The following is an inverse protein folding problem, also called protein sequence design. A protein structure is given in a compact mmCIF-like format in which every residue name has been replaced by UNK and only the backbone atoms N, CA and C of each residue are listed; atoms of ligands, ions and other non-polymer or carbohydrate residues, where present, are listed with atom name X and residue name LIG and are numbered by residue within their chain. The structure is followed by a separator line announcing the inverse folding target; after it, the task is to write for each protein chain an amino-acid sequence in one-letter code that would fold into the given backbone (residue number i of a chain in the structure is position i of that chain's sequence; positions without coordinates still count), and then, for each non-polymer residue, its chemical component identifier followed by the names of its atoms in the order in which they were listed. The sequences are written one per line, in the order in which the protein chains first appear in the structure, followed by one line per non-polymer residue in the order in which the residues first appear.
data_IF_130525522684
#
_entry.id   IF_130525522684
#
_cell.length_a   1.000
_cell.length_b   1.000
_cell.length_c   1.000
_cell.angle_alpha   90.00
_cell.angle_beta   90.00
_cell.angle_gamma   90.00
#
_symmetry.space_group_name_H-M   'P 1'
#
loop_
_entity.id
_entity.type
_entity.pdbx_description
1 polymer ?
#
# COMPACT_ATOMS: atom_id res chain seq x y z
N UNK A 1 15.30 -31.36 -0.38
CA UNK A 1 16.03 -31.01 1.03
C UNK A 1 15.99 -29.41 0.63
N UNK A 2 16.29 -28.98 -0.62
CA UNK A 2 16.67 -27.45 -0.66
C UNK A 2 15.39 -26.80 -0.25
N UNK A 3 14.33 -27.11 -0.60
CA UNK A 3 12.65 -26.23 -0.31
C UNK A 3 12.48 -26.02 0.96
N UNK A 4 13.18 -26.90 1.75
CA UNK A 4 12.70 -26.87 3.11
C UNK A 4 13.18 -25.52 3.81
N UNK A 5 14.68 -25.96 3.47
CA UNK A 5 15.09 -24.19 4.46
C UNK A 5 15.03 -22.97 3.75
N UNK A 6 14.84 -23.45 2.12
CA UNK A 6 14.54 -21.99 1.70
C UNK A 6 13.26 -21.29 2.00
N UNK A 7 12.04 -21.87 2.34
CA UNK A 7 11.02 -21.90 2.81
C UNK A 7 11.08 -21.54 4.45
N UNK A 8 11.66 -21.75 4.67
CA UNK A 8 11.92 -22.04 6.42
C UNK A 8 12.20 -20.33 6.91
N UNK A 9 13.04 -19.88 5.95
CA UNK A 9 13.72 -18.33 5.86
C UNK A 9 12.56 -16.98 5.69
N UNK A 10 11.64 -18.17 4.44
CA UNK A 10 10.64 -17.39 4.21
C UNK A 10 9.30 -17.20 5.09
N UNK A 11 9.11 -17.85 5.91
CA UNK A 11 8.61 -18.11 7.37
C UNK A 11 8.75 -17.18 8.04
N UNK A 12 10.37 -17.39 8.50
CA UNK A 12 10.73 -16.61 9.49
C UNK A 12 10.84 -14.81 9.20
N UNK A 13 11.02 -14.53 8.11
CA UNK A 13 10.88 -13.18 7.74
C UNK A 13 9.29 -12.80 7.49
N UNK A 14 8.44 -13.64 6.68
CA UNK A 14 7.09 -13.36 7.36
C UNK A 14 6.92 -12.82 8.74
N UNK A 15 6.87 -14.01 9.84
CA UNK A 15 6.49 -13.88 10.80
C UNK A 15 7.14 -12.66 11.12
N UNK A 16 8.43 -12.64 11.72
CA UNK A 16 8.96 -11.62 11.94
C UNK A 16 8.38 -9.80 11.89
N UNK A 17 8.60 -9.76 10.20
CA UNK A 17 7.95 -8.69 9.71
C UNK A 17 6.44 -8.44 9.79
N UNK A 18 5.49 -9.45 9.90
CA UNK A 18 4.75 -9.61 10.29
C UNK A 18 4.34 -8.93 12.03
N UNK A 19 4.51 -9.17 12.48
CA UNK A 19 5.32 -8.48 14.20
C UNK A 19 5.19 -7.36 14.06
N UNK A 20 6.25 -6.71 12.99
CA UNK A 20 6.45 -5.55 13.11
C UNK A 20 5.11 -4.47 12.59
N UNK A 21 4.67 -5.29 11.38
CA UNK A 21 3.63 -4.67 11.06
C UNK A 21 1.87 -4.27 11.72
N UNK A 22 2.41 -4.88 13.14
CA UNK A 22 1.16 -4.85 13.75
C UNK A 22 1.09 -3.24 14.36
N UNK A 23 2.44 -2.61 14.56
CA UNK A 23 2.77 -1.22 15.30
C UNK A 23 3.22 -0.43 13.53
N UNK A 24 4.00 -1.08 13.05
CA UNK A 24 4.33 0.07 11.43
C UNK A 24 3.72 -1.05 10.28
N UNK A 25 2.86 0.22 10.13
CA UNK A 25 2.61 -0.42 8.10
C UNK A 25 3.60 0.34 7.37
N UNK A 26 3.02 0.32 5.73
CA UNK A 26 3.89 1.15 5.08
C UNK A 26 3.56 2.33 4.87
N UNK A 27 4.56 3.12 4.32
CA UNK A 27 4.15 4.86 4.64
C UNK A 27 2.83 4.89 3.69
N UNK A 28 2.04 5.81 3.97
CA UNK A 28 1.10 6.55 3.10
C UNK A 28 0.92 8.13 3.66
N UNK A 29 0.31 8.81 2.60
CA UNK A 29 -0.35 10.09 2.88
C UNK A 29 -1.87 9.83 2.96
N UNK A 30 -2.02 9.81 4.25
CA UNK A 30 -3.80 8.93 4.51
C UNK A 30 -4.53 10.07 3.93
N UNK A 31 -5.72 9.51 4.62
CA UNK A 31 -7.38 9.95 3.93
C UNK A 31 -7.51 11.80 5.64
N UNK A 32 -7.07 11.15 6.35
CA UNK A 32 -6.89 11.92 7.56
C UNK A 32 -5.76 13.59 7.64
N UNK A 33 -4.70 12.95 6.88
CA UNK A 33 -3.49 13.85 6.58
C UNK A 33 -4.01 14.69 5.54
N UNK A 34 -3.95 14.28 4.78
CA UNK A 34 -4.78 15.08 3.56
C UNK A 34 -6.15 15.73 3.77
N UNK A 35 -6.97 15.84 4.56
CA UNK A 35 -8.13 16.33 4.85
C UNK A 35 -8.04 17.61 5.74
N UNK A 36 -6.87 17.20 6.35
CA UNK A 36 -6.30 18.14 7.79
C UNK A 36 -5.29 19.39 7.13
N UNK A 37 -4.91 19.00 5.68
CA UNK A 37 -4.28 19.72 5.16
C UNK A 37 -4.66 20.22 3.92
N UNK A 38 -6.05 20.11 3.27
CA UNK A 38 -7.19 20.32 2.36
C UNK A 38 -7.73 22.09 2.95
N UNK A 39 -7.60 22.87 1.82
CA UNK A 39 -8.50 24.10 2.31
C UNK A 39 -9.45 23.69 2.71
N UNK A 40 -10.34 24.96 3.12
CA UNK A 40 -11.95 25.10 4.07
C UNK A 40 -12.30 24.96 2.30
N UNK A 41 -13.62 23.92 2.17
CA UNK A 41 -14.61 24.17 1.13
C UNK A 41 -15.65 25.12 1.63
N UNK A 42 -15.66 26.18 0.38
CA UNK A 42 -16.80 27.68 0.51
C UNK A 42 -18.10 27.05 -0.40
N UNK A 43 -18.59 26.59 0.62
CA UNK A 43 -20.09 26.75 0.50
C UNK A 43 -20.77 27.11 -0.29
N UNK A 44 -20.22 28.73 -0.37
CA UNK A 44 -21.22 30.32 -0.98
C UNK A 44 -21.45 29.99 -2.06
N UNK A 45 -22.62 30.02 -2.88
CA UNK A 45 -22.84 30.36 -3.88
C UNK A 45 -22.73 29.22 -4.78
N UNK A 46 -23.17 27.88 -4.61
CA UNK A 46 -22.51 26.50 -5.18
C UNK A 46 -24.32 26.28 -6.39
N UNK A 47 -23.36 26.11 -7.29
CA UNK A 47 -24.44 26.25 -8.69
C UNK A 47 -25.12 24.64 -8.07
N UNK A 48 -26.48 25.24 -8.93
CA UNK A 48 -27.42 23.88 -8.42
C UNK A 48 -27.31 22.65 -9.75
N UNK A 49 -27.46 21.42 -9.28
CA UNK A 49 -27.35 20.29 -9.71
C UNK A 49 -27.77 20.41 -11.55
N UNK A 50 -28.84 20.96 -11.64
CA UNK A 50 -29.42 21.45 -13.06
C UNK A 50 -28.36 22.13 -13.58
N UNK A 51 -27.53 23.42 -13.25
CA UNK A 51 -26.95 24.20 -13.80
C UNK A 51 -25.66 23.32 -13.93
N UNK A 52 -25.18 22.63 -12.91
CA UNK A 52 -24.09 21.57 -13.28
C UNK A 52 -23.70 20.41 -14.42
N UNK A 53 -25.07 19.87 -14.90
CA UNK A 53 -25.57 19.38 -15.97
C UNK A 53 -25.44 19.92 -17.14
N UNK A 54 -26.07 21.15 -17.39
CA UNK A 54 -25.48 22.07 -18.25
C UNK A 54 -24.19 22.42 -18.75
N UNK A 55 -23.00 21.47 -18.09
CA UNK A 55 -21.61 22.11 -18.65
C UNK A 55 -21.56 20.85 -18.72
N UNK A 56 -21.86 19.97 -18.75
CA UNK A 56 -21.44 18.43 -19.09
C UNK A 56 -21.63 18.29 -20.50
N UNK A 57 -20.50 17.38 -21.23
CA UNK A 57 -21.12 17.74 -22.65
C UNK A 57 -23.02 16.61 -22.53
N UNK A 58 -23.54 16.69 -23.63
CA UNK A 58 -24.72 16.66 -24.30
C UNK A 58 -24.92 14.91 -24.35
N UNK A 59 -26.34 14.27 -23.63
CA UNK A 59 -26.78 13.30 -23.39
C UNK A 59 -25.55 12.20 -22.29
N UNK A 60 -24.93 12.99 -21.43
CA UNK A 60 -24.37 12.48 -20.32
C UNK A 60 -24.98 12.02 -18.98
N UNK A 61 -25.24 10.87 -18.14
CA UNK A 61 -26.21 10.76 -16.93
C UNK A 61 -24.92 10.75 -15.70
N UNK A 62 -25.21 11.97 -15.11
CA UNK A 62 -24.32 11.99 -13.78
C UNK A 62 -24.64 10.44 -12.88
N UNK A 63 -24.07 9.91 -12.21
CA UNK A 63 -24.16 8.64 -11.58
C UNK A 63 -22.97 9.05 -10.15
N UNK A 64 -21.72 9.79 -9.68
CA UNK A 64 -21.63 10.10 -8.24
C UNK A 64 -21.12 11.92 -8.74
N UNK A 65 -21.00 12.83 -7.80
CA UNK A 65 -20.67 14.07 -7.47
C UNK A 65 -19.77 14.06 -6.17
N UNK A 66 -19.03 14.93 -6.20
CA UNK A 66 -18.12 14.94 -5.02
C UNK A 66 -18.01 16.47 -4.99
N UNK A 67 -17.60 16.79 -3.86
CA UNK A 67 -17.13 18.12 -3.97
C UNK A 67 -15.81 17.81 -3.37
N UNK A 68 -15.15 19.22 -3.97
CA UNK A 68 -13.73 18.94 -3.25
C UNK A 68 -13.34 20.49 -3.00
N UNK A 69 -12.41 20.78 -2.64
CA UNK A 69 -11.14 21.70 -2.43
C UNK A 69 -10.25 21.40 -3.35
N UNK A 70 -9.72 21.95 -4.52
CA UNK A 70 -8.90 21.59 -5.34
C UNK A 70 -7.80 22.88 -5.19
N UNK A 71 -6.80 22.83 -5.30
CA UNK A 71 -5.84 23.89 -4.99
C UNK A 71 -6.09 25.08 -4.77
N UNK A 72 -7.29 25.51 -3.76
CA UNK A 72 -8.00 26.37 -3.03
C UNK A 72 -9.16 26.62 -3.12
N UNK A 73 -9.73 26.02 -4.73
CA UNK A 73 -10.80 26.22 -5.02
C UNK A 73 -11.45 25.15 -5.18
N UNK A 74 -12.94 25.49 -4.81
CA UNK A 74 -14.05 24.45 -4.44
C UNK A 74 -14.11 24.02 -5.84
N UNK A 75 -14.39 22.84 -6.59
CA UNK A 75 -14.42 21.63 -7.66
C UNK A 75 -15.34 20.91 -7.02
N UNK A 76 -16.40 20.43 -8.35
CA UNK A 76 -17.20 19.58 -8.60
C UNK A 76 -16.50 18.26 -9.79
N UNK A 77 -16.22 17.34 -8.86
CA UNK A 77 -15.75 16.30 -8.95
C UNK A 77 -17.10 15.19 -9.73
N UNK A 78 -17.77 15.00 -11.13
CA UNK A 78 -18.65 14.59 -11.38
C UNK A 78 -18.31 12.98 -12.39
N UNK A 79 -18.74 12.42 -12.04
CA UNK A 79 -18.17 10.71 -12.67
C UNK A 79 -20.13 10.73 -13.42
N UNK A 80 -19.48 10.27 -14.55
CA UNK A 80 -20.51 9.86 -15.82
C UNK A 80 -20.68 8.44 -15.94
N UNK A 81 -21.51 7.84 -16.67
CA UNK A 81 -21.05 6.57 -17.68
C UNK A 81 -20.02 6.56 -18.62
N UNK A 82 -19.46 7.88 -19.03
CA UNK A 82 -18.70 7.71 -20.26
C UNK A 82 -17.45 8.45 -19.54
N UNK A 83 -17.67 9.16 -18.42
CA UNK A 83 -16.02 9.73 -17.85
C UNK A 83 -16.05 10.16 -16.41
N UNK A 84 -15.25 11.20 -16.05
CA UNK A 84 -15.36 12.00 -15.10
C UNK A 84 -14.49 13.57 -15.89
N UNK A 85 -15.42 14.64 -15.11
CA UNK A 85 -15.15 15.76 -15.08
C UNK A 85 -14.89 16.78 -14.02
N UNK A 86 -14.07 17.85 -13.90
CA UNK A 86 -13.72 18.32 -13.02
C UNK A 86 -14.37 20.07 -13.59
N UNK A 87 -15.26 20.20 -12.44
CA UNK A 87 -16.20 21.74 -13.26
C UNK A 87 -15.91 22.87 -11.67
N UNK A 88 -15.65 23.63 -11.73
CA UNK A 88 -15.23 24.46 -10.97
C UNK A 88 -16.96 25.10 -10.21
N UNK A 89 -17.00 24.79 -8.82
CA UNK A 89 -18.05 25.58 -8.54
C UNK A 89 -18.64 27.09 -9.12
N UNK A 90 -17.51 28.12 -9.23
CA UNK A 90 -17.49 29.15 -9.62
C UNK A 90 -17.73 29.34 -11.19
N UNK A 91 -18.66 29.44 -11.59
CA UNK A 91 -18.85 29.77 -13.26
C UNK A 91 -17.99 30.63 -13.66
N UNK A 92 -17.12 31.88 -13.40
CA UNK A 92 -16.43 32.19 -13.69
C UNK A 92 -15.36 31.49 -13.92
N UNK A 93 -14.68 31.00 -12.79
CA UNK A 93 -13.11 30.86 -12.54
C UNK A 93 -13.45 29.40 -13.81
N UNK A 94 -11.92 28.85 -14.12
CA UNK A 94 -11.16 27.99 -14.92
C UNK A 94 -10.52 26.92 -13.86
N UNK A 95 -10.61 25.86 -14.41
CA UNK A 95 -9.62 25.36 -13.74
C UNK A 95 -8.45 25.39 -13.22
N UNK A 96 -8.09 25.33 -12.00
CA UNK A 96 -6.54 25.60 -12.27
C UNK A 96 -5.56 25.19 -12.78
N UNK A 97 -4.63 26.09 -13.04
CA UNK A 97 -3.18 25.72 -13.96
C UNK A 97 -2.65 24.51 -12.95
N UNK A 98 -2.23 23.83 -13.15
CA UNK A 98 -0.81 23.11 -11.99
C UNK A 98 0.42 24.02 -12.90
N UNK A 99 1.06 24.70 -11.72
CA UNK A 99 1.95 25.44 -12.05
C UNK A 99 3.31 25.18 -11.01
N UNK A 100 4.17 25.71 -11.18
CA UNK A 100 5.37 25.32 -10.08
C UNK A 100 5.08 25.93 -8.74
N UNK A 101 4.54 27.31 -8.59
CA UNK A 101 4.31 27.83 -7.51
C UNK A 101 2.97 27.31 -7.21
N UNK A 102 2.07 26.42 -7.61
CA UNK A 102 1.13 25.60 -6.62
C UNK A 102 1.44 24.60 -6.20
N UNK A 103 2.47 23.94 -6.94
CA UNK A 103 3.20 22.45 -6.90
C UNK A 103 3.62 23.22 -5.29
N UNK A 104 4.50 24.20 -5.08
CA UNK A 104 5.33 24.59 -3.77
C UNK A 104 4.60 25.13 -2.91
N UNK A 105 3.13 26.13 -3.29
CA UNK A 105 2.38 26.23 -2.25
C UNK A 105 1.86 24.57 -1.40
N UNK A 106 1.93 23.33 -1.88
CA UNK A 106 0.97 21.98 -1.63
C UNK A 106 1.86 21.83 -0.73
N UNK A 107 3.34 21.98 -0.87
CA UNK A 107 4.27 21.55 -0.51
C UNK A 107 4.73 21.77 1.29
N UNK A 108 4.45 23.30 0.94
CA UNK A 108 4.54 24.07 2.36
C UNK A 108 3.67 23.92 3.15
N UNK A 109 1.91 23.70 2.35
CA UNK A 109 0.70 23.10 3.51
C UNK A 109 1.24 21.56 3.79
N UNK A 110 1.96 21.11 3.52
CA UNK A 110 1.94 19.76 3.81
C UNK A 110 3.29 19.67 5.23
N UNK A 111 4.46 20.53 4.66
CA UNK A 111 5.28 20.79 5.84
C UNK A 111 6.08 22.48 5.88
N UNK A 112 6.00 22.89 7.08
CA UNK A 112 6.58 24.40 6.73
C UNK A 112 8.17 24.33 7.38
N UNK A 113 8.75 23.64 7.33
CA UNK A 113 10.31 23.31 7.08
C UNK A 113 11.11 23.44 5.61
N UNK A 114 12.17 23.98 5.83
CA UNK A 114 12.88 24.61 4.41
C UNK A 114 12.87 23.25 3.62
N UNK A 115 12.69 23.43 2.17
CA UNK A 115 12.70 22.29 1.15
C UNK A 115 14.40 22.42 0.97
N UNK A 116 15.11 21.31 1.28
CA UNK A 116 16.20 21.00 0.90
C UNK A 116 16.81 20.66 -0.63
N UNK A 117 15.59 19.59 -1.02
CA UNK A 117 15.97 19.26 -2.56
C UNK A 117 14.78 18.79 -3.22
N UNK A 118 14.65 19.47 -3.94
CA UNK A 118 13.66 18.76 -5.45
C UNK A 118 14.13 17.76 -6.27
N UNK A 119 13.81 16.50 -5.97
CA UNK A 119 13.92 15.72 -7.61
C UNK A 119 12.33 15.18 -8.30
N UNK A 120 12.56 15.51 -10.07
CA UNK A 120 12.14 14.95 -10.86
C UNK A 120 12.04 13.79 -11.27
N UNK A 121 11.13 13.25 -11.06
CA UNK A 121 11.14 11.29 -11.15
C UNK A 121 10.30 11.21 -12.44
N UNK A 122 10.90 10.53 -13.00
CA UNK A 122 10.60 9.37 -13.89
C UNK A 122 10.10 8.10 -14.11
N UNK A 123 10.59 7.88 -12.79
CA UNK A 123 10.88 6.22 -12.72
C UNK A 123 10.40 6.04 -11.03
N UNK A 124 9.27 4.67 -10.98
CA UNK A 124 8.94 4.61 -9.19
C UNK A 124 10.26 4.34 -8.62
N UNK A 125 10.07 4.48 -7.41
CA UNK A 125 10.52 4.72 -6.20
C UNK A 125 10.51 3.71 -5.20
N UNK A 126 11.02 3.13 -4.40
CA UNK A 126 10.41 2.32 -2.91
C UNK A 126 9.57 2.87 -2.27
N UNK A 127 8.94 4.01 -2.50
CA UNK A 127 7.82 4.57 -1.55
C UNK A 127 6.39 4.78 -2.36
N UNK A 128 6.72 4.76 -3.77
CA UNK A 128 6.05 4.56 -4.66
C UNK A 128 5.82 3.42 -5.59
N UNK A 129 5.63 2.61 -5.55
CA UNK A 129 6.07 1.44 -6.07
C UNK A 129 4.83 1.17 -7.03
N UNK A 130 3.75 1.75 -6.94
CA UNK A 130 2.49 1.67 -7.64
C UNK A 130 2.56 1.67 -9.20
N UNK A 131 2.25 0.94 -9.87
CA UNK A 131 2.03 0.97 -11.53
C UNK A 131 1.19 1.83 -12.08
N UNK A 132 0.47 2.08 -11.51
CA UNK A 132 -0.71 2.90 -11.47
C UNK A 132 -0.10 4.35 -11.94
N UNK A 133 0.47 4.64 -10.74
CA UNK A 133 1.51 5.85 -10.97
C UNK A 133 2.26 6.60 -11.59
N UNK A 134 2.74 5.43 -12.91
CA UNK A 134 3.42 6.23 -13.80
C UNK A 134 2.44 7.27 -14.48
N UNK A 135 1.25 7.02 -14.58
CA UNK A 135 0.19 8.29 -15.52
C UNK A 135 0.40 9.61 -14.99
N UNK A 136 1.08 9.32 -13.75
CA UNK A 136 1.35 10.53 -12.42
C UNK A 136 2.77 11.97 -13.13
N UNK A 137 3.81 10.50 -14.20
CA UNK A 137 4.48 11.18 -14.14
C UNK A 137 4.48 12.63 -14.98
N UNK A 138 5.76 13.57 -14.93
CA UNK A 138 6.93 13.40 -13.65
C UNK A 138 6.21 13.86 -12.23
N UNK A 139 6.77 12.79 -11.19
CA UNK A 139 6.10 13.23 -10.22
C UNK A 139 7.63 13.88 -9.60
N UNK A 140 7.05 15.05 -8.39
CA UNK A 140 7.99 15.66 -7.66
C UNK A 140 8.46 15.05 -6.52
N UNK A 141 9.44 14.85 -5.96
CA UNK A 141 9.26 14.50 -4.79
C UNK A 141 10.27 15.58 -3.81
N UNK A 142 9.75 16.24 -2.93
CA UNK A 142 10.32 17.21 -2.23
C UNK A 142 11.31 16.25 -1.02
N UNK A 143 12.34 17.00 -0.52
CA UNK A 143 12.95 16.43 0.50
C UNK A 143 13.38 17.60 1.80
N UNK A 144 12.62 17.55 3.16
CA UNK A 144 12.36 18.79 3.36
C UNK A 144 13.68 17.75 4.35
N UNK A 145 14.36 20.11 4.95
CA UNK A 145 15.30 19.80 5.84
C UNK A 145 14.98 19.82 7.74
N UNK A 146 14.45 18.74 7.95
CA UNK A 146 13.80 18.72 9.54
C UNK A 146 14.48 17.49 9.63
N UNK A 147 14.56 17.27 11.07
CA UNK A 147 15.54 16.26 11.83
C UNK A 147 14.55 14.76 11.58
N UNK A 148 13.35 14.99 10.99
CA UNK A 148 12.68 13.32 10.76
C UNK A 148 12.91 13.31 9.31
N UNK A 149 13.68 14.16 7.92
CA UNK A 149 13.73 14.12 7.14
C UNK A 149 12.68 13.59 6.40
N UNK A 150 11.74 14.20 6.58
CA UNK A 150 10.59 13.96 5.34
C UNK A 150 10.48 13.91 4.21
N UNK A 151 9.74 13.29 3.09
CA UNK A 151 9.87 12.99 2.28
C UNK A 151 8.66 13.28 1.25
N UNK A 152 8.12 14.55 0.64
CA UNK A 152 6.86 14.60 -0.10
C UNK A 152 6.93 14.53 -1.40
N UNK A 153 5.88 13.18 -2.40
CA UNK A 153 5.43 13.02 -3.67
C UNK A 153 4.14 13.65 -4.59
N UNK A 154 4.90 14.43 -5.09
CA UNK A 154 3.71 15.50 -5.73
C UNK A 154 3.35 15.33 -7.14
N UNK A 155 2.61 14.82 -7.47
CA UNK A 155 2.39 14.76 -9.35
C UNK A 155 2.19 16.59 -9.75
N UNK A 156 2.84 16.04 -10.61
CA UNK A 156 3.11 17.03 -11.78
C UNK A 156 1.66 17.43 -12.91
N UNK A 157 0.87 16.69 -13.09
CA UNK A 157 -0.39 16.39 -14.01
C UNK A 157 -1.55 17.39 -13.02
N UNK A 158 -1.68 16.82 -11.34
CA UNK A 158 -2.85 16.63 -10.53
C UNK A 158 -2.63 17.69 -9.58
N UNK A 159 -1.58 18.29 -9.27
CA UNK A 159 -1.01 18.54 -7.81
C UNK A 159 -1.15 18.05 -6.85
N UNK A 160 -1.90 16.68 -6.86
CA UNK A 160 -2.09 15.86 -5.76
C UNK A 160 -0.94 15.55 -5.22
N UNK A 161 -1.05 15.24 -3.87
CA UNK A 161 -0.08 14.46 -2.93
C UNK A 161 -0.12 12.84 -2.81
N UNK A 162 0.49 12.43 -3.52
CA UNK A 162 0.83 10.73 -4.32
C UNK A 162 1.03 10.16 -2.88
N UNK A 163 2.51 10.39 -1.85
CA UNK A 163 3.06 10.05 -0.69
C UNK A 163 3.64 10.65 -0.12
N UNK A 164 3.08 10.59 1.64
CA UNK A 164 3.95 11.57 2.18
C UNK A 164 4.89 10.49 3.45
N UNK A 165 6.52 10.61 3.47
CA UNK A 165 7.02 9.44 4.15
C UNK A 165 8.35 10.51 5.42
N UNK A 166 8.31 9.40 6.39
CA UNK A 166 9.52 10.12 7.35
C UNK A 166 10.60 9.02 7.49
N UNK A 167 11.66 9.26 8.29
CA UNK A 167 12.90 8.54 8.19
C UNK A 167 12.46 7.70 8.93
N UNK A 168 11.63 7.85 10.06
CA UNK A 168 11.22 6.57 11.05
C UNK A 168 10.09 5.79 10.15
N UNK A 169 9.13 5.83 9.70
CA UNK A 169 8.05 4.75 9.18
C UNK A 169 8.68 4.41 7.70
N UNK A 170 9.88 5.04 7.14
CA UNK A 170 10.95 4.11 5.86
C UNK A 170 11.21 3.74 6.76
N UNK A 171 12.55 3.13 7.99
CA UNK A 171 13.03 2.67 8.49
C UNK A 171 12.05 1.08 8.39
N UNK A 172 11.03 1.00 9.74
CA UNK A 172 10.25 0.26 9.86
C UNK A 172 9.42 -0.14 8.49
N UNK A 173 9.10 0.48 7.83
CA UNK A 173 8.59 -0.40 6.54
C UNK A 173 9.90 -1.33 6.05
N UNK A 174 10.98 -1.16 6.12
CA UNK A 174 12.09 -2.05 5.40
C UNK A 174 11.89 -3.35 6.20
N UNK A 175 12.06 -3.02 7.78
CA UNK A 175 11.85 -4.39 8.09
C UNK A 175 10.25 -4.82 8.88
N UNK A 176 9.14 -4.43 8.11
CA UNK A 176 7.74 -4.51 8.13
C UNK A 176 7.07 -4.62 6.71
N UNK A 177 6.14 -4.12 6.70
CA UNK A 177 5.55 -3.92 5.20
C UNK A 177 6.20 -4.64 3.86
N UNK A 178 7.68 -4.06 3.48
CA UNK A 178 7.88 -4.28 2.21
C UNK A 178 8.86 -5.76 2.32
N UNK A 179 8.94 -6.44 3.52
CA UNK A 179 9.46 -8.28 3.67
C UNK A 179 8.31 -8.97 3.50
N UNK A 180 7.47 -8.45 4.05
CA UNK A 180 5.89 -9.27 4.87
C UNK A 180 5.33 -9.50 3.30
N UNK A 181 4.54 -7.84 2.35
CA UNK A 181 4.26 -7.59 1.14
C UNK A 181 4.98 -7.73 0.06
N UNK A 182 6.01 -8.37 0.25
CA UNK A 182 7.10 -8.35 -1.64
C UNK A 182 6.85 -6.73 -1.81
N UNK A 183 7.00 -5.88 -1.05
CA UNK A 183 6.74 -4.28 -1.65
C UNK A 183 8.22 -4.25 -2.12
N UNK A 184 8.90 -4.90 -2.81
CA UNK A 184 10.00 -4.52 -3.88
C UNK A 184 9.29 -3.94 -5.06
N UNK A 185 10.19 -2.60 -5.36
CA UNK A 185 9.41 -1.66 -6.27
C UNK A 185 9.37 -2.46 -7.69
N UNK A 186 10.68 -2.84 -7.87
CA UNK A 186 10.91 -3.90 -9.29
C UNK A 186 9.51 -4.72 -9.13
N UNK A 187 9.51 -5.24 -8.39
CA UNK A 187 7.90 -6.63 -8.65
C UNK A 187 7.07 -5.69 -8.42
N UNK A 188 6.34 -4.99 -7.85
CA UNK A 188 5.41 -4.11 -7.55
C UNK A 188 4.90 -3.70 -8.18
N UNK A 189 5.79 -2.60 -9.08
CA UNK A 189 5.31 -1.59 -10.20
C UNK A 189 4.32 -2.75 -10.93
N UNK A 190 4.40 -3.94 -11.54
CA UNK A 190 3.95 -4.82 -12.06
C UNK A 190 2.86 -5.56 -11.12
N UNK A 191 1.51 -5.08 -10.77
CA UNK A 191 0.59 -6.02 -9.93
C UNK A 191 0.15 -6.99 -10.37
N UNK A 192 -0.09 -7.34 -11.40
CA UNK A 192 -0.78 -8.52 -11.69
C UNK A 192 0.57 -9.91 -11.51
N UNK A 193 1.90 -9.36 -11.85
CA UNK A 193 2.92 -10.38 -11.24
C UNK A 193 3.15 -10.39 -10.36
N UNK A 194 3.27 -9.34 -9.31
CA UNK A 194 3.50 -9.44 -7.98
C UNK A 194 2.45 -10.00 -7.28
N UNK A 195 0.78 -10.11 -7.34
CA UNK A 195 -0.15 -10.95 -7.25
C UNK A 195 0.22 -12.55 -7.69
N UNK A 196 0.74 -12.54 -9.03
CA UNK A 196 1.04 -14.15 -8.58
C UNK A 196 2.14 -14.76 -8.40
N UNK A 197 3.34 -14.14 -8.15
CA UNK A 197 4.64 -14.34 -7.34
C UNK A 197 3.91 -14.55 -5.72
N UNK A 198 3.27 -13.59 -5.36
CA UNK A 198 2.57 -13.64 -3.84
C UNK A 198 1.69 -14.69 -3.46
N UNK A 199 0.65 -15.00 -4.62
CA UNK A 199 -0.50 -16.35 -4.32
C UNK A 199 0.46 -17.77 -4.78
N UNK A 200 1.44 -17.89 -5.56
CA UNK A 200 2.59 -18.62 -5.84
C UNK A 200 3.57 -19.34 -4.41
N UNK A 201 3.90 -18.52 -3.88
CA UNK A 201 4.78 -18.17 -2.74
C UNK A 201 4.07 -19.14 -1.36
N UNK A 202 2.71 -18.38 -1.60
CA UNK A 202 1.83 -18.42 -0.42
C UNK A 202 1.30 -19.86 -0.94
N UNK A 203 0.91 -20.44 -2.11
CA UNK A 203 0.14 -21.76 -2.01
C UNK A 203 1.50 -22.61 -1.74
N UNK A 204 2.72 -22.89 -2.21
CA UNK A 204 3.51 -23.84 -2.25
C UNK A 204 4.17 -23.85 -0.44
N UNK A 205 4.17 -22.45 0.33
CA UNK A 205 4.15 -22.96 1.42
C UNK A 205 2.59 -23.52 2.17
N UNK A 206 1.50 -23.32 1.81
CA UNK A 206 0.29 -23.89 2.36
C UNK A 206 0.90 -25.85 2.25
N UNK A 207 0.94 -25.83 0.71
CA UNK A 207 1.55 -27.53 0.63
C UNK A 207 2.35 -27.60 1.74
N UNK A 208 3.53 -27.28 1.62
CA UNK A 208 4.75 -27.59 2.47
C UNK A 208 4.23 -27.55 4.35
N UNK A 209 3.39 -26.79 4.88
CA UNK A 209 2.93 -26.77 5.59
C UNK A 209 1.77 -28.39 6.13
N UNK A 210 0.94 -28.63 5.18
CA UNK A 210 0.02 -29.67 5.11
C UNK A 210 0.81 -31.08 5.16
N UNK A 211 2.13 -30.95 4.43
CA UNK A 211 2.62 -32.39 4.31
C UNK A 211 3.68 -31.89 5.99
N UNK A 212 3.93 -31.11 6.14
CA UNK A 212 5.01 -30.82 7.58
C UNK A 212 3.76 -31.59 8.90
N UNK A 213 2.98 -30.87 8.90
CA UNK A 213 1.63 -31.44 9.67
C UNK A 213 1.26 -32.87 9.64
N UNK A 214 0.90 -33.21 8.19
CA UNK A 214 1.20 -35.00 8.40
C UNK A 214 2.18 -35.69 8.74
N UNK A 215 3.38 -34.91 8.41
CA UNK A 215 4.62 -36.20 8.77
C UNK A 215 4.30 -36.31 10.32
N UNK A 216 4.13 -34.69 10.69
CA UNK A 216 4.54 -34.67 12.27
C UNK A 216 3.56 -35.20 13.58
N UNK A 217 2.17 -35.06 12.56
CA UNK A 217 1.02 -35.88 13.42
C UNK A 217 1.25 -37.84 13.52
N UNK A 218 2.31 -38.03 12.23
CA UNK A 218 2.53 -39.62 12.38
C UNK A 218 3.03 -39.97 12.85
N UNK A 219 4.63 -38.85 12.84
CA UNK A 219 5.65 -39.36 14.00
C UNK A 219 5.57 -39.09 15.53
N UNK A 220 4.72 -38.16 16.11
CA UNK A 220 3.72 -37.44 17.47
C UNK A 220 3.44 -39.15 17.74
N UNK A 221 2.05 -39.83 16.45
CA UNK A 221 1.87 -41.16 17.03
C UNK A 221 2.52 -42.41 17.25
N UNK A 222 4.00 -42.43 16.08
CA UNK A 222 5.32 -43.24 16.83
C UNK A 222 5.67 -43.12 17.78
N UNK A 223 5.96 -42.21 18.07
CA UNK A 223 6.62 -41.54 19.74
C UNK A 223 5.39 -41.88 20.56
N UNK A 224 4.20 -41.88 20.72
CA UNK A 224 3.70 -41.96 21.51
C UNK A 224 3.42 -43.29 22.07
N UNK A 225 3.39 -44.07 21.07
CA UNK A 225 3.31 -46.27 21.14
C UNK A 225 4.86 -46.40 21.75
N UNK A 226 5.65 -45.33 21.68
CA UNK A 226 6.70 -45.66 22.82
C UNK A 226 6.86 -44.37 24.21
N UNK A 227 6.06 -44.06 24.36
CA UNK A 227 5.50 -43.16 25.50
C UNK A 227 6.96 -42.22 25.30
N UNK A 228 6.73 -41.65 24.37
CA UNK A 228 7.54 -40.59 23.94
C UNK A 228 6.85 -39.32 23.62
N UNK A 229 7.24 -37.89 23.69
CA UNK A 229 6.34 -36.85 23.35
C UNK A 229 7.25 -36.74 21.72
N UNK A 230 8.29 -36.77 21.30
CA UNK A 230 8.72 -36.66 19.89
C UNK A 230 9.86 -37.86 19.54
N UNK A 231 10.40 -38.40 18.30
CA UNK A 231 10.84 -39.49 17.83
C UNK A 231 12.47 -39.07 17.96
N UNK A 232 12.81 -37.81 18.17
CA UNK A 232 13.80 -37.29 17.79
C UNK A 232 14.71 -36.25 18.97
N UNK A 233 16.09 -37.45 19.03
CA UNK A 233 16.74 -36.92 20.09
C UNK A 233 17.78 -35.88 20.53
N UNK A 234 17.92 -35.02 18.85
CA UNK A 234 18.48 -33.64 18.54
C UNK A 234 17.67 -32.70 18.91
N UNK A 235 18.39 -31.23 19.70
CA UNK A 235 17.28 -30.72 20.40
C UNK A 235 16.68 -29.65 19.11
N UNK A 236 16.97 -29.32 18.14
CA UNK A 236 15.97 -28.78 17.43
C UNK A 236 15.31 -29.64 16.63
N UNK A 237 15.39 -30.80 16.12
CA UNK A 237 14.63 -31.62 15.59
C UNK A 237 13.48 -31.87 16.28
N UNK A 238 13.35 -31.90 17.62
CA UNK A 238 12.90 -32.20 18.64
C UNK A 238 11.83 -31.17 18.95
N UNK A 239 12.28 -29.92 18.85
CA UNK A 239 11.11 -29.11 19.25
C UNK A 239 10.87 -28.02 17.70
N UNK A 240 11.16 -28.66 16.68
CA UNK A 240 10.51 -28.25 15.78
C UNK A 240 9.63 -29.21 15.04
N UNK A 241 9.75 -30.81 15.32
CA UNK A 241 8.55 -31.31 15.61
C UNK A 241 7.29 -30.85 16.53
N UNK A 242 7.65 -30.52 17.71
CA UNK A 242 6.71 -30.30 18.99
C UNK A 242 5.82 -28.70 18.70
N UNK A 243 7.00 -27.98 17.64
CA UNK A 243 6.23 -27.23 17.89
C UNK A 243 5.41 -26.69 16.42
N UNK A 244 6.11 -27.33 15.49
CA UNK A 244 5.23 -27.96 14.00
C UNK A 244 4.02 -28.63 14.09
N UNK A 245 4.08 -29.41 15.05
CA UNK A 245 2.65 -30.08 15.49
C UNK A 245 1.30 -29.35 16.01
N UNK A 246 1.66 -28.49 17.22
CA UNK A 246 1.06 -27.57 18.18
C UNK A 246 0.43 -26.32 17.12
N UNK A 247 1.45 -25.55 16.35
CA UNK A 247 1.72 -24.09 15.84
C UNK A 247 1.33 -24.60 14.45
N UNK A 248 1.27 -25.75 13.68
CA UNK A 248 1.19 -25.91 12.29
C UNK A 248 0.25 -25.37 11.69
N UNK A 249 -1.37 -25.22 12.41
CA UNK A 249 -2.24 -25.33 11.96
C UNK A 249 -2.39 -23.55 11.54
N UNK A 250 -1.68 -23.00 12.73
CA UNK A 250 -1.45 -21.40 12.46
C UNK A 250 -1.28 -21.05 11.27
N UNK A 251 0.13 -21.47 11.12
CA UNK A 251 0.88 -21.14 9.85
C UNK A 251 0.46 -21.07 8.87
N UNK A 252 -0.05 -22.56 8.75
CA UNK A 252 -1.12 -23.05 7.28
C UNK A 252 -2.65 -22.16 7.10
N UNK A 253 -3.17 -21.87 8.08
CA UNK A 253 -4.03 -20.42 8.24
C UNK A 253 -3.28 -19.13 7.49
N UNK A 254 -2.58 -18.71 8.33
CA UNK A 254 -1.76 -17.57 7.68
C UNK A 254 -1.53 -17.60 6.05
N UNK A 255 -0.45 -18.68 5.88
CA UNK A 255 -0.47 -18.57 4.47
C UNK A 255 -1.79 -18.61 3.17
N UNK A 256 -2.31 -19.33 3.93
CA UNK A 256 -3.94 -19.80 3.29
C UNK A 256 -4.77 -18.39 2.97
N UNK A 257 -4.89 -18.04 4.26
CA UNK A 257 -5.20 -16.30 4.02
C UNK A 257 -4.75 -15.12 3.77
N UNK A 258 -3.68 -15.35 3.60
CA UNK A 258 -3.06 -14.26 2.95
C UNK A 258 -2.83 -14.33 1.18
N UNK A 259 -3.02 -15.51 0.73
CA UNK A 259 -3.29 -16.39 -0.35
C UNK A 259 -4.62 -15.52 -0.89
N UNK A 260 -5.46 -16.15 -0.08
CA UNK A 260 -7.16 -15.59 -0.36
C UNK A 260 -7.25 -13.82 -0.55
N UNK A 261 -6.42 -13.27 0.44
CA UNK A 261 -6.71 -11.84 0.51
C UNK A 261 -6.25 -11.05 -1.11
N UNK A 262 -5.14 -11.96 -1.61
CA UNK A 262 -4.88 -11.67 -3.14
C UNK A 262 -5.85 -12.22 -4.20
N UNK A 263 -6.36 -13.07 -4.26
CA UNK A 263 -6.85 -14.02 -5.23
C UNK A 263 -8.04 -13.39 -5.11
N UNK A 264 -9.08 -12.84 -4.82
CA UNK A 264 -9.92 -11.63 -4.85
C UNK A 264 -9.80 -10.65 -5.30
N UNK A 265 -8.79 -10.06 -6.01
CA UNK A 265 -8.70 -8.96 -6.62
C UNK A 265 -8.87 -8.64 -7.94
N UNK A 266 -8.61 -10.42 -8.70
CA UNK A 266 -8.66 -10.73 -10.13
C UNK A 266 -10.55 -10.78 -10.28
#
# INVERSE_FOLDING_TARGET
RILGPAFSILFLVWFLSGLVMIYHTFPRADRADKRAKMDILSLENLPSLDQIEKRLPQNERISHVTLNSYLGQTVFHIRTEKGSYDIPADSTERLPVIDWNRIQRVASQWNTSSIAKVDSLYTLDQWIPFGRLKEEFPIYKFHFADPERHELYISSKSGEVLQYTDKNSRFWAWLGAIPHWVYFTSLRQDAELWIKVVVWLSGIGCVMCIAGIYLGIRDFRLARRRHLISPYKKFWYKWHHILGVLFGLFVLTFCFSGMMSLARVQ
#
